data_IF_076941480649
#
_entry.id   IF_076941480649
#
_cell.length_a   1.000
_cell.length_b   1.000
_cell.length_c   1.000
_cell.angle_alpha   90.00
_cell.angle_beta   90.00
_cell.angle_gamma   90.00
#
_symmetry.space_group_name_H-M   'P 1'
#
loop_
_entity.id
_entity.type
_entity.pdbx_description
1 polymer ?
#
# COMPACT_ATOMS: atom_id res chain seq x y z
N UNK A 1 4.50 45.80 -6.01
CA UNK A 1 4.49 44.40 -6.03
C UNK A 1 4.34 43.89 -4.92
N UNK A 2 3.01 43.43 -4.45
CA UNK A 2 2.57 43.03 -3.26
C UNK A 2 2.99 41.23 -2.94
N UNK A 3 4.36 41.47 -2.27
CA UNK A 3 4.46 40.16 -1.65
C UNK A 3 3.48 39.38 -0.74
N UNK A 4 2.37 38.75 -1.16
CA UNK A 4 1.50 37.82 -0.24
C UNK A 4 2.22 37.02 0.08
N UNK A 5 2.70 36.85 1.57
CA UNK A 5 3.36 35.93 2.04
C UNK A 5 1.53 35.32 2.25
N UNK A 6 1.80 34.28 1.92
CA UNK A 6 0.76 32.90 2.20
C UNK A 6 1.24 32.60 3.56
N UNK A 7 -0.02 33.07 4.15
CA UNK A 7 -0.24 32.65 5.99
C UNK A 7 -0.08 31.18 6.18
N UNK A 8 0.92 30.54 6.02
CA UNK A 8 1.23 28.73 6.33
C UNK A 8 0.16 28.26 7.97
N UNK A 9 -0.63 27.65 7.38
CA UNK A 9 -1.28 26.72 8.62
C UNK A 9 -0.53 26.26 9.30
N UNK A 10 -0.20 26.46 10.41
CA UNK A 10 1.08 25.49 11.41
C UNK A 10 -0.13 24.44 11.88
N UNK A 11 0.57 22.83 11.66
CA UNK A 11 -0.18 22.02 12.94
C UNK A 11 0.76 21.39 14.08
N UNK A 12 0.62 21.28 15.41
CA UNK A 12 1.46 21.03 16.39
C UNK A 12 1.27 19.29 16.61
N UNK A 13 2.77 18.36 16.02
CA UNK A 13 2.85 17.01 16.09
C UNK A 13 3.47 16.83 17.26
N UNK A 14 2.89 15.99 17.95
CA UNK A 14 3.22 15.31 19.36
C UNK A 14 4.23 13.60 19.30
N UNK A 15 5.09 13.63 19.42
CA UNK A 15 5.54 12.23 19.35
C UNK A 15 5.82 11.59 20.29
N UNK A 16 6.03 10.08 20.49
CA UNK A 16 6.07 9.36 21.73
C UNK A 16 6.40 9.55 22.89
N UNK A 17 7.66 10.32 22.59
CA UNK A 17 8.18 10.73 24.00
C UNK A 17 7.63 11.69 24.58
N UNK A 18 6.41 12.74 23.92
CA UNK A 18 6.14 13.39 24.39
C UNK A 18 6.10 15.07 23.93
N UNK A 19 7.25 14.85 23.56
CA UNK A 19 7.72 16.13 22.56
C UNK A 19 7.18 16.37 21.31
N UNK A 20 6.94 17.56 21.32
CA UNK A 20 6.37 18.73 20.13
C UNK A 20 7.36 19.14 19.40
N UNK A 21 6.63 19.47 17.98
CA UNK A 21 6.92 20.25 16.56
C UNK A 21 6.03 20.79 16.37
N UNK A 22 6.19 21.65 15.70
CA UNK A 22 5.08 22.31 14.52
C UNK A 22 5.81 22.25 13.17
N UNK A 23 4.81 21.50 12.83
CA UNK A 23 5.04 21.62 10.87
C UNK A 23 3.76 22.83 10.23
N UNK A 24 4.11 22.68 8.78
CA UNK A 24 3.01 22.89 8.09
C UNK A 24 1.93 22.05 8.03
N UNK A 25 0.56 22.82 7.76
CA UNK A 25 -0.52 21.53 7.37
C UNK A 25 -0.15 20.49 6.29
N UNK A 26 -0.21 19.72 5.52
CA UNK A 26 -0.53 18.89 4.81
C UNK A 26 0.95 18.09 5.13
N UNK A 27 1.72 18.23 6.17
CA UNK A 27 3.01 17.22 5.98
C UNK A 27 3.23 15.92 6.55
N UNK A 28 3.54 15.41 6.05
CA UNK A 28 3.56 13.68 6.10
C UNK A 28 4.33 13.11 6.99
N UNK A 29 4.22 11.74 7.10
CA UNK A 29 5.00 11.19 8.01
C UNK A 29 6.07 10.73 7.80
N UNK A 30 6.65 10.61 6.42
CA UNK A 30 8.17 11.01 5.62
C UNK A 30 8.74 12.28 5.80
N UNK A 31 8.01 13.28 5.94
CA UNK A 31 8.75 14.50 5.66
C UNK A 31 8.91 14.74 7.40
N UNK A 32 8.04 14.06 8.53
CA UNK A 32 8.86 14.26 9.69
C UNK A 32 9.46 13.62 9.84
N UNK A 33 9.66 12.17 9.54
CA UNK A 33 11.14 11.45 9.86
C UNK A 33 12.36 11.94 8.89
N UNK A 34 12.33 12.77 7.76
CA UNK A 34 13.30 13.33 7.08
C UNK A 34 14.10 14.37 8.29
N UNK A 35 13.12 15.17 8.55
CA UNK A 35 13.67 16.55 9.58
C UNK A 35 13.53 15.62 10.75
N UNK A 36 13.34 14.67 11.06
CA UNK A 36 14.05 13.90 12.86
C UNK A 36 16.09 13.89 11.61
N UNK A 37 15.78 12.52 11.45
CA UNK A 37 17.44 12.34 10.49
C UNK A 37 16.92 11.48 9.43
N UNK A 38 17.93 11.43 8.28
CA UNK A 38 17.91 10.86 7.25
C UNK A 38 18.39 9.44 7.20
N UNK A 39 18.88 9.07 8.95
CA UNK A 39 18.60 7.62 9.25
C UNK A 39 17.22 6.88 9.26
N UNK A 40 16.44 7.50 10.10
CA UNK A 40 14.84 7.22 10.49
C UNK A 40 14.69 7.21 8.83
N UNK A 41 14.19 8.65 8.34
CA UNK A 41 13.59 8.17 7.03
C UNK A 41 13.77 6.82 5.93
N UNK A 42 15.20 6.54 6.04
CA UNK A 42 15.85 5.46 5.18
C UNK A 42 14.64 4.28 6.25
N UNK A 43 14.94 4.06 7.44
CA UNK A 43 14.19 2.94 8.27
C UNK A 43 12.54 3.43 8.19
N UNK A 44 12.30 3.88 8.03
CA UNK A 44 10.98 4.28 8.38
C UNK A 44 9.85 3.45 7.15
N UNK A 45 9.09 2.98 7.69
CA UNK A 45 8.26 1.55 6.94
C UNK A 45 6.06 2.41 7.17
N UNK A 46 6.38 3.20 7.86
CA UNK A 46 4.61 2.96 8.43
C UNK A 46 4.72 4.51 9.31
N UNK A 47 3.67 5.03 9.37
CA UNK A 47 3.57 5.90 10.71
C UNK A 47 2.05 5.64 11.72
N UNK A 48 1.80 5.82 12.45
CA UNK A 48 0.29 6.14 13.56
C UNK A 48 0.16 7.31 13.29
N UNK A 49 -0.75 7.79 13.17
CA UNK A 49 -1.78 9.04 13.96
C UNK A 49 -2.96 9.05 14.17
N UNK A 50 -2.59 9.53 15.18
CA UNK A 50 -3.53 9.51 16.55
C UNK A 50 -3.76 8.00 16.67
N UNK A 51 -2.58 7.43 16.67
CA UNK A 51 -2.76 5.35 16.41
C UNK A 51 -3.64 4.45 15.87
N UNK A 52 -4.04 5.26 14.49
CA UNK A 52 -3.95 4.40 13.43
C UNK A 52 -2.78 4.57 12.42
N UNK A 53 -2.41 3.09 11.85
CA UNK A 53 -1.61 2.84 11.20
C UNK A 53 -2.11 3.34 9.81
N UNK A 54 -0.77 3.60 9.45
CA UNK A 54 -1.49 5.00 7.89
C UNK A 54 0.51 4.64 6.83
N UNK A 55 -0.12 4.95 5.91
CA UNK A 55 1.05 5.75 4.69
C UNK A 55 1.79 6.42 5.60
N UNK A 56 3.26 6.24 5.28
CA UNK A 56 4.23 7.24 5.34
C UNK A 56 4.13 8.82 4.69
N UNK A 57 3.68 8.51 3.27
CA UNK A 57 2.70 9.56 2.73
C UNK A 57 1.51 10.25 3.12
N UNK A 58 0.99 9.85 3.52
CA UNK A 58 -0.57 10.55 4.13
C UNK A 58 0.00 11.91 4.93
N UNK A 59 -1.32 13.11 4.25
CA UNK A 59 -1.01 14.29 4.42
C UNK A 59 -1.57 14.40 5.99
N UNK A 60 -1.23 15.20 6.74
CA UNK A 60 -1.79 15.40 8.22
C UNK A 60 -2.09 16.98 8.37
N UNK A 61 -3.21 17.00 8.09
CA UNK A 61 -4.19 17.80 8.26
C UNK A 61 -4.45 18.78 9.53
N UNK A 62 -4.44 18.26 10.96
CA UNK A 62 -4.40 18.80 12.20
C UNK A 62 -3.52 17.98 12.98
N UNK A 63 -3.53 18.82 14.10
CA UNK A 63 -2.47 18.61 14.99
C UNK A 63 -2.45 17.17 15.58
N UNK A 64 -1.50 16.47 15.83
CA UNK A 64 -1.53 14.82 16.22
C UNK A 64 -0.93 14.34 16.70
N UNK A 65 -0.72 13.05 17.17
CA UNK A 65 -0.22 11.61 17.66
C UNK A 65 0.86 11.78 16.88
N UNK A 66 1.84 11.58 16.08
CA UNK A 66 2.95 10.37 15.11
C UNK A 66 3.80 9.38 15.98
N UNK A 67 3.59 8.49 15.24
CA UNK A 67 4.62 7.73 15.59
C UNK A 67 5.26 7.22 14.58
N UNK A 68 6.76 6.93 14.13
CA UNK A 68 7.02 6.42 12.66
C UNK A 68 7.48 4.67 13.25
N UNK A 69 7.11 3.91 12.61
CA UNK A 69 7.57 2.58 12.26
C UNK A 69 8.29 2.39 11.96
N UNK A 70 9.67 1.63 12.05
CA UNK A 70 10.77 1.09 10.99
C UNK A 70 10.59 -0.51 10.81
N UNK A 71 11.50 -0.88 10.27
CA UNK A 71 11.64 -2.24 9.64
C UNK A 71 12.00 -2.82 10.81
N UNK A 72 12.50 -2.20 12.04
CA UNK A 72 12.89 -3.05 13.53
C UNK A 72 11.80 -3.42 14.33
N UNK A 73 10.56 -2.88 13.92
CA UNK A 73 9.35 -2.93 14.03
C UNK A 73 8.64 -4.48 13.66
N UNK A 74 9.32 -5.43 13.96
CA UNK A 74 8.66 -7.08 13.75
C UNK A 74 7.70 -6.77 13.04
N UNK A 75 6.49 -6.77 14.37
CA UNK A 75 5.16 -7.05 13.82
C UNK A 75 4.46 -5.99 12.67
N UNK A 76 4.32 -4.80 13.02
CA UNK A 76 3.87 -3.90 11.77
C UNK A 76 4.69 -4.62 10.20
N UNK A 77 6.48 -4.71 10.66
CA UNK A 77 6.89 -5.05 9.16
C UNK A 77 6.73 -6.50 8.40
N UNK A 78 6.02 -7.08 9.46
CA UNK A 78 5.82 -8.54 8.68
C UNK A 78 4.75 -8.44 8.21
N UNK A 79 3.83 -7.52 8.80
CA UNK A 79 2.14 -7.38 8.32
C UNK A 79 2.10 -6.81 6.58
N UNK A 80 2.99 -5.43 6.57
CA UNK A 80 3.12 -4.59 5.43
C UNK A 80 3.78 -5.34 4.34
N UNK A 81 5.22 -6.28 5.00
CA UNK A 81 5.52 -7.07 4.17
C UNK A 81 4.60 -8.04 3.00
N UNK A 82 3.71 -8.67 4.16
CA UNK A 82 2.98 -9.91 3.56
C UNK A 82 1.09 -8.90 2.62
N UNK A 83 1.63 -7.99 3.58
CA UNK A 83 0.26 -7.16 2.06
C UNK A 83 0.86 -6.79 1.28
N UNK A 84 1.84 -6.12 1.05
CA UNK A 84 2.55 -5.38 -0.18
C UNK A 84 3.09 -7.03 -0.87
N UNK A 85 3.23 -8.10 -0.67
CA UNK A 85 3.72 -9.50 -1.40
C UNK A 85 2.11 -10.06 -2.17
N UNK A 86 1.08 -9.75 -1.41
CA UNK A 86 -0.08 -9.87 -2.04
C UNK A 86 -0.53 -9.26 -2.91
N UNK A 87 -0.44 -8.01 -2.97
CA UNK A 87 -0.09 -7.04 -4.19
C UNK A 87 1.05 -7.27 -5.36
N UNK A 88 2.08 -7.41 -4.96
CA UNK A 88 3.36 -8.21 -6.20
C UNK A 88 2.97 -9.12 -6.31
N UNK A 89 2.26 -10.28 -5.83
CA UNK A 89 1.80 -11.37 -6.40
C UNK A 89 0.43 -11.29 -7.42
N UNK A 90 -0.29 -9.92 -7.34
CA UNK A 90 -1.71 -10.13 -8.12
C UNK A 90 -1.11 -9.71 -9.41
N UNK A 91 0.15 -8.33 -9.35
CA UNK A 91 0.75 -7.73 -10.62
C UNK A 91 1.40 -8.98 -11.06
N UNK A 92 2.39 -9.66 -10.57
CA UNK A 92 2.66 -10.83 -11.27
C UNK A 92 1.58 -11.42 -11.77
N UNK A 93 0.92 -12.02 -11.46
CA UNK A 93 0.00 -13.23 -12.05
C UNK A 93 -0.88 -12.07 -13.12
N UNK A 94 -0.88 -11.09 -13.37
CA UNK A 94 -1.70 -10.36 -14.25
C UNK A 94 -0.53 -9.71 -15.32
N UNK A 95 0.91 -10.16 -14.92
CA UNK A 95 1.74 -9.77 -16.07
C UNK A 95 1.90 -10.99 -16.59
N UNK A 96 1.81 -12.04 -15.92
CA UNK A 96 2.16 -13.26 -17.04
C UNK A 96 0.87 -13.54 -17.70
N UNK A 97 -0.41 -13.55 -16.84
CA UNK A 97 -1.86 -13.40 -18.05
C UNK A 97 -2.71 -12.73 -17.56
N UNK A 98 -2.51 -11.67 -18.46
CA UNK A 98 -3.25 -10.31 -18.12
C UNK A 98 -4.92 -10.56 -18.61
N UNK A 99 -5.35 -11.75 -18.85
CA UNK A 99 -6.57 -11.77 -18.41
C UNK A 99 -7.17 -12.61 -17.33
N UNK A 100 -6.18 -12.70 -16.64
CA UNK A 100 -6.58 -13.15 -15.00
C UNK A 100 -7.64 -12.02 -14.35
N UNK A 101 -8.18 -11.93 -13.82
CA UNK A 101 -8.94 -10.82 -12.87
C UNK A 101 -8.63 -11.24 -11.50
N UNK A 102 -8.31 -10.10 -10.70
CA UNK A 102 -8.02 -10.19 -9.07
C UNK A 102 -9.29 -10.06 -8.44
N UNK A 103 -9.34 -10.85 -7.47
CA UNK A 103 -10.36 -10.72 -6.58
C UNK A 103 -10.10 -9.74 -4.91
N UNK A 104 -9.25 -10.76 -4.20
CA UNK A 104 -9.00 -9.89 -2.72
C UNK A 104 -7.39 -11.16 -2.62
N UNK A 105 -6.75 -10.15 -1.77
CA UNK A 105 -5.63 -10.89 -1.15
C UNK A 105 -5.59 -10.52 0.32
N UNK A 106 -6.43 -10.85 1.36
CA UNK A 106 -5.92 -10.91 2.75
C UNK A 106 -4.82 -11.16 3.23
N UNK A 107 -4.02 -10.55 4.14
CA UNK A 107 -2.84 -10.88 4.79
C UNK A 107 -3.53 -12.39 5.61
N UNK A 108 -3.21 -13.14 6.28
CA UNK A 108 -3.02 -14.79 7.15
C UNK A 108 -2.13 -14.68 8.17
N UNK A 109 -2.60 -15.56 8.90
CA UNK A 109 -1.75 -15.42 10.64
C UNK A 109 -0.19 -15.88 10.01
N UNK A 110 -0.14 -16.74 8.57
CA UNK A 110 1.30 -17.68 8.21
C UNK A 110 1.46 -17.19 6.79
N UNK A 111 0.79 -16.05 6.65
CA UNK A 111 0.98 -15.58 5.19
C UNK A 111 -0.09 -14.78 4.37
N UNK A 112 -0.06 -14.96 3.29
CA UNK A 112 -1.31 -14.17 2.36
C UNK A 112 -1.67 -15.11 1.27
N UNK A 113 -2.65 -14.91 1.19
CA UNK A 113 -3.21 -15.81 -0.59
C UNK A 113 -3.93 -14.20 -1.37
N UNK A 114 -4.12 -14.70 -2.09
CA UNK A 114 -5.13 -14.13 -2.89
C UNK A 114 -5.49 -14.79 -4.19
N UNK A 115 -7.07 -14.68 -4.01
CA UNK A 115 -8.10 -14.98 -5.01
C UNK A 115 -8.01 -14.69 -6.43
N UNK A 116 -7.65 -15.75 -7.37
CA UNK A 116 -7.80 -14.99 -9.00
C UNK A 116 -8.87 -16.22 -9.70
N UNK A 117 -9.65 -14.95 -10.61
CA UNK A 117 -10.64 -15.72 -11.77
C UNK A 117 -10.09 -15.73 -13.11
N UNK A 118 -9.45 -17.15 -13.20
CA UNK A 118 -8.99 -17.27 -14.38
C UNK A 118 -9.13 -18.63 -15.30
N UNK A 119 -9.27 -18.54 -16.39
CA UNK A 119 -10.41 -19.85 -17.29
C UNK A 119 -9.47 -21.17 -17.07
N UNK A 120 -7.97 -21.11 -17.05
CA UNK A 120 -6.99 -22.66 -16.49
C UNK A 120 -6.73 -22.23 -15.44
N UNK A 121 -7.09 -23.49 -14.54
CA UNK A 121 -6.79 -23.52 -13.13
C UNK A 121 -4.52 -23.00 -13.13
N UNK A 122 -4.62 -22.95 -11.92
CA UNK A 122 -3.01 -23.19 -11.50
C UNK A 122 -2.55 -24.29 -11.58
N UNK A 123 -1.00 -24.09 -12.00
CA UNK A 123 -0.17 -25.92 -11.77
C UNK A 123 0.74 -25.12 -10.58
N UNK A 124 1.20 -26.19 -10.29
CA UNK A 124 2.20 -26.17 -9.32
C UNK A 124 3.70 -26.05 -9.82
N UNK A 125 3.61 -25.70 -10.88
CA UNK A 125 4.75 -25.34 -12.12
C UNK A 125 4.45 -23.85 -11.92
N UNK A 126 3.40 -22.94 -11.96
CA UNK A 126 3.29 -21.66 -12.10
C UNK A 126 3.96 -21.40 -11.08
N UNK A 127 3.68 -21.47 -9.53
CA UNK A 127 3.97 -21.28 -8.47
C UNK A 127 5.74 -20.56 -8.34
N UNK A 128 6.41 -21.27 -9.45
CA UNK A 128 7.93 -21.03 -9.47
C UNK A 128 8.04 -19.60 -10.59
N UNK A 129 7.29 -19.43 -11.51
CA UNK A 129 7.42 -18.53 -12.63
C UNK A 129 6.98 -17.42 -11.95
N UNK A 130 5.62 -17.52 -11.24
CA UNK A 130 5.14 -15.85 -10.48
C UNK A 130 6.16 -15.65 -9.25
N UNK A 131 6.87 -17.06 -8.41
CA UNK A 131 7.41 -16.21 -7.46
C UNK A 131 8.74 -15.14 -8.38
N UNK A 132 9.54 -15.55 -9.09
CA UNK A 132 10.65 -15.42 -10.22
C UNK A 132 9.75 -13.66 -10.30
N UNK A 133 8.70 -13.86 -11.29
CA UNK A 133 7.84 -12.29 -12.13
C UNK A 133 7.83 -11.55 -10.34
N UNK A 134 7.70 -11.64 -9.39
CA UNK A 134 7.76 -11.89 -8.00
C UNK A 134 8.82 -10.98 -8.23
N UNK A 135 10.05 -11.22 -7.47
CA UNK A 135 11.48 -10.97 -7.66
C UNK A 135 12.24 -9.84 -8.42
N UNK A 136 11.12 -10.10 -9.72
CA UNK A 136 11.72 -9.52 -10.96
C UNK A 136 11.13 -7.62 -10.08
N UNK A 137 9.79 -7.48 -10.05
CA UNK A 137 8.87 -6.18 -9.73
C UNK A 137 9.14 -6.04 -8.58
N UNK A 138 9.75 -6.63 -6.84
CA UNK A 138 10.62 -6.17 -6.12
C UNK A 138 11.98 -5.54 -6.25
N UNK A 139 12.94 -5.99 -7.83
CA UNK A 139 13.78 -5.30 -7.91
C UNK A 139 13.58 -3.79 -8.73
N UNK A 140 12.08 -3.66 -9.34
CA UNK A 140 12.17 -2.55 -10.23
C UNK A 140 12.45 -1.08 -8.95
N UNK A 141 11.82 -1.64 -8.02
CA UNK A 141 12.09 -0.37 -6.80
C UNK A 141 10.73 0.45 -7.23
N UNK A 142 9.34 0.09 -7.90
CA UNK A 142 8.62 0.86 -8.28
C UNK A 142 8.18 1.44 -6.56
N UNK A 143 8.30 2.87 -7.47
CA UNK A 143 7.52 3.55 -5.95
C UNK A 143 5.53 3.09 -5.65
N UNK A 144 5.15 3.24 -4.50
CA UNK A 144 3.99 2.88 -3.83
C UNK A 144 3.64 4.43 -3.63
N UNK A 145 2.04 4.69 -4.45
CA UNK A 145 1.55 5.83 -4.71
C UNK A 145 -0.10 5.17 -4.17
N UNK A 146 -0.29 6.79 -3.22
CA UNK A 146 -2.14 6.24 -3.04
C UNK A 146 -2.69 7.36 -3.61
N UNK A 147 -3.99 7.05 -4.11
CA UNK A 147 -5.08 8.17 -4.54
C UNK A 147 -6.22 8.03 -4.30
N UNK A 148 -6.98 9.08 -4.07
CA UNK A 148 -8.67 8.82 -3.57
C UNK A 148 -9.38 8.98 -4.75
N UNK A 149 -10.02 8.60 -5.26
CA UNK A 149 -11.33 8.54 -6.40
C UNK A 149 -12.38 8.72 -5.65
N UNK A 150 -13.43 9.61 -6.87
CA UNK A 150 -14.56 9.37 -6.74
C UNK A 150 -15.29 8.40 -6.72
N UNK A 151 -16.37 7.86 -6.08
CA UNK A 151 -16.86 6.28 -6.42
C UNK A 151 -17.49 6.21 -7.87
N UNK A 152 -18.10 6.71 -8.52
CA UNK A 152 -18.13 6.89 -9.95
C UNK A 152 -16.91 6.31 -10.80
N UNK A 153 -15.88 7.35 -10.36
CA UNK A 153 -15.08 7.22 -11.94
C UNK A 153 -13.74 5.62 -11.77
N UNK A 154 -14.06 5.67 -10.14
CA UNK A 154 -13.04 4.52 -9.79
C UNK A 154 -14.33 2.74 -10.26
N UNK A 155 -15.27 2.61 -10.26
CA UNK A 155 -16.66 2.12 -10.49
C UNK A 155 -15.96 2.22 -12.85
N UNK A 156 -15.83 3.26 -13.16
CA UNK A 156 -15.95 3.41 -14.61
C UNK A 156 -14.65 3.10 -15.14
N UNK A 157 -13.57 2.80 -14.17
CA UNK A 157 -12.23 2.44 -14.62
C UNK A 157 -12.30 1.28 -14.26
N UNK A 158 -12.66 0.36 -13.71
CA UNK A 158 -12.32 -1.25 -13.45
C UNK A 158 -13.70 -1.50 -13.95
N UNK A 159 -14.84 -1.13 -14.37
CA UNK A 159 -15.47 -1.56 -16.06
C UNK A 159 -14.94 -1.70 -16.82
N UNK A 160 -14.15 -0.38 -17.46
CA UNK A 160 -13.19 -0.57 -18.60
C UNK A 160 -12.20 -1.83 -18.51
N UNK A 161 -11.73 -2.21 -17.07
CA UNK A 161 -10.82 -3.10 -17.25
C UNK A 161 -11.33 -4.83 -17.32
N UNK A 162 -12.45 -5.15 -16.94
CA UNK A 162 -13.32 -5.99 -16.82
C UNK A 162 -13.34 -6.76 -15.30
N UNK A 163 -12.94 -5.65 -14.65
CA UNK A 163 -12.54 -6.29 -13.07
C UNK A 163 -13.46 -5.86 -12.61
N UNK A 164 -14.87 -6.93 -12.56
CA UNK A 164 -16.36 -7.11 -11.82
C UNK A 164 -16.13 -7.47 -10.49
N UNK A 165 -14.99 -7.91 -10.15
CA UNK A 165 -14.91 -8.31 -9.14
C UNK A 165 -14.65 -6.83 -8.07
N UNK A 166 -13.65 -5.76 -8.67
CA UNK A 166 -13.51 -4.88 -8.24
C UNK A 166 -14.43 -4.25 -7.93
N UNK A 167 -15.10 -3.87 -9.15
CA UNK A 167 -16.89 -3.14 -9.28
C UNK A 167 -17.76 -3.71 -7.97
N UNK A 168 -17.81 -5.04 -7.89
CA UNK A 168 -18.51 -5.26 -6.71
C UNK A 168 -18.20 -5.07 -4.91
N UNK A 169 -16.86 -4.77 -4.98
CA UNK A 169 -16.28 -4.68 -3.74
C UNK A 169 -16.43 -3.01 -4.09
N UNK A 170 -16.07 -2.13 -4.74
CA UNK A 170 -16.63 -0.45 -4.47
C UNK A 170 -17.79 -0.61 -4.30
N UNK A 171 -19.12 -1.30 -5.01
CA UNK A 171 -20.37 -0.87 -4.07
C UNK A 171 -20.46 -1.52 -2.54
N UNK A 172 -19.70 -2.42 -2.23
CA UNK A 172 -19.98 -2.54 -0.90
C UNK A 172 -19.56 -2.09 -0.16
N UNK A 173 -18.02 -0.85 -0.53
CA UNK A 173 -17.56 -0.32 0.67
C UNK A 173 -18.89 1.07 1.28
N UNK A 174 -18.87 1.08 2.38
CA UNK A 174 -19.62 2.15 2.72
C UNK A 174 -19.73 3.61 1.81
N UNK A 175 -20.91 4.42 2.04
CA UNK A 175 -20.90 5.48 1.37
C UNK A 175 -20.10 6.39 1.65
N UNK A 176 -19.40 6.68 3.04
CA UNK A 176 -18.69 7.71 4.08
C UNK A 176 -17.44 7.17 3.59
N UNK A 177 -17.06 6.23 3.42
CA UNK A 177 -15.40 5.52 2.96
C UNK A 177 -14.81 6.31 1.99
N UNK A 178 -13.78 6.46 2.01
CA UNK A 178 -12.87 6.69 0.69
C UNK A 178 -12.56 5.46 -0.54
N UNK A 179 -12.58 5.81 -1.43
CA UNK A 179 -12.25 4.82 -2.40
C UNK A 179 -10.80 5.34 -2.49
N UNK A 180 -9.58 4.03 -2.35
CA UNK A 180 -8.32 4.57 -2.28
C UNK A 180 -7.77 3.39 -3.58
N UNK A 181 -7.08 3.65 -4.44
CA UNK A 181 -6.30 3.22 -5.44
C UNK A 181 -5.42 3.27 -4.33
N UNK A 182 -4.28 2.38 -4.65
CA UNK A 182 -2.59 1.79 -4.87
C UNK A 182 -1.98 1.52 -6.16
N UNK A 183 -0.91 2.05 -6.54
CA UNK A 183 -0.03 1.84 -7.60
C UNK A 183 1.17 1.57 -6.91
N UNK A 184 1.68 0.62 -7.57
CA UNK A 184 2.89 0.17 -7.48
C UNK A 184 3.79 -0.08 -9.51
N UNK A 185 4.28 1.02 -9.48
CA UNK A 185 4.67 1.99 -10.59
C UNK A 185 3.15 2.05 -11.57
N UNK A 186 2.92 1.33 -12.55
CA UNK A 186 1.67 1.17 -13.71
C UNK A 186 1.02 0.63 -13.04
N UNK A 187 0.62 -0.63 -12.40
CA UNK A 187 0.08 -1.49 -11.79
C UNK A 187 -1.02 -0.95 -10.36
N UNK A 188 -1.52 -1.10 -10.56
CA UNK A 188 -2.73 -0.55 -9.34
C UNK A 188 -4.04 -1.83 -9.33
N UNK A 189 -3.75 -1.25 -7.19
CA UNK A 189 -5.13 -1.94 -6.60
C UNK A 189 -6.31 -1.22 -6.07
N UNK A 190 -7.47 -1.47 -5.99
CA UNK A 190 -7.81 -0.96 -4.52
C UNK A 190 -7.77 -1.66 -3.36
N UNK A 191 -7.60 -0.86 -2.46
CA UNK A 191 -6.51 -1.52 -0.91
C UNK A 191 -7.20 0.09 0.35
N UNK A 192 -7.32 -0.92 1.04
CA UNK A 192 -7.26 0.27 2.04
C UNK A 192 -5.58 0.77 2.81
N UNK A 193 -4.69 -0.01 2.40
CA UNK A 193 -3.37 0.38 2.80
C UNK A 193 -3.31 -0.22 4.28
N UNK A 194 -2.49 0.57 5.03
CA UNK A 194 -0.84 1.14 4.12
C UNK A 194 -0.25 0.08 3.56
N UNK A 195 0.51 0.78 2.97
CA UNK A 195 1.50 0.05 1.96
C UNK A 195 2.97 0.54 2.21
N UNK A 196 3.50 -0.10 1.82
CA UNK A 196 5.82 0.26 2.01
C UNK A 196 5.65 1.44 0.97
N UNK A 197 6.70 2.48 0.89
CA UNK A 197 7.31 3.22 0.04
C UNK A 197 7.24 2.89 -1.16
N UNK A 198 8.19 1.80 -1.18
CA UNK A 198 8.13 1.01 -3.05
C UNK A 198 8.75 -0.04 -2.86
N UNK A 199 8.35 -0.98 -3.90
CA UNK A 199 8.07 -2.51 -4.13
C UNK A 199 10.09 -3.19 -3.46
N UNK A 200 10.77 -3.08 -3.99
CA UNK A 200 12.18 -2.59 -3.41
C UNK A 200 12.28 -2.72 -1.37
N UNK A 201 11.41 -2.53 -0.92
CA UNK A 201 11.84 -2.10 0.56
C UNK A 201 10.89 -3.85 0.92
N UNK A 202 10.66 -4.90 -0.12
CA UNK A 202 10.75 -6.04 0.42
C UNK A 202 11.55 -7.07 0.13
N UNK A 203 12.26 -7.75 1.49
CA UNK A 203 13.40 -8.47 0.85
C UNK A 203 13.56 -9.77 0.25
N UNK A 204 13.90 -9.66 -0.82
CA UNK A 204 13.53 -10.46 -1.91
C UNK A 204 13.56 -11.99 -2.03
N UNK A 205 13.93 -12.55 -0.92
CA UNK A 205 14.29 -14.39 -0.62
C UNK A 205 13.17 -14.01 0.50
N UNK A 206 12.35 -13.30 1.11
CA UNK A 206 11.47 -13.20 2.68
C UNK A 206 10.24 -14.03 2.25
N UNK A 207 9.81 -14.68 1.02
CA UNK A 207 8.80 -15.22 0.87
C UNK A 207 8.89 -16.71 -0.32
N UNK A 208 8.05 -17.39 0.18
CA UNK A 208 7.72 -18.39 -1.05
C UNK A 208 6.12 -18.69 -1.07
N UNK A 209 5.60 -19.01 -2.63
CA UNK A 209 4.93 -19.65 -2.63
C UNK A 209 4.22 -20.89 -2.39
N UNK A 210 3.45 -21.34 -1.59
CA UNK A 210 3.39 -22.85 -0.79
C UNK A 210 2.64 -23.62 -1.61
N UNK A 211 0.82 -23.27 -2.00
CA UNK A 211 0.72 -24.01 -2.61
C UNK A 211 -1.16 -23.48 -3.29
N UNK A 212 -1.39 -24.38 -4.36
CA UNK A 212 -2.67 -24.00 -4.81
C UNK A 212 -4.40 -24.42 -4.44
N UNK A 213 -4.95 -23.37 -3.81
CA UNK A 213 -6.16 -24.16 -3.23
C UNK A 213 -7.19 -23.38 -4.40
N UNK A 214 -8.40 -24.71 -5.04
CA UNK A 214 -9.31 -24.41 -5.97
C UNK A 214 -10.39 -23.00 -4.60
N UNK A 215 -10.31 -22.22 -5.58
CA UNK A 215 -11.80 -21.18 -4.99
C UNK A 215 -13.28 -21.50 -5.17
N UNK A 216 -13.77 -21.59 -4.10
CA UNK A 216 -15.32 -22.29 -4.47
C UNK A 216 -16.66 -21.31 -4.47
#
# INVERSE_FOLDING_TARGET
MGNSSKNLEMISITFPDGSKRDFEKGVSGLTVAENISSSLKKAAIACSIDGILSDLTLQIDKSSKLEIHTNKDQTIALELIRHDCAHIMARAVQEIWPDTRVTIGPVIENGWYYDFDREEPFTPEDLLVIEKKMKEIINLRDPVKTEVWARSDAIDFYQNKDEEYKVQLINDIPVEQDIRLYWHGYWQDLCRGPHLLHTGQIPGDCFKLMSIAGAY
#
